data_IF_171083808717
#
_entry.id   IF_171083808717
#
_cell.length_a   1.000
_cell.length_b   1.000
_cell.length_c   1.000
_cell.angle_alpha   90.00
_cell.angle_beta   90.00
_cell.angle_gamma   90.00
#
_symmetry.space_group_name_H-M   'P 1'
#
loop_
_entity.id
_entity.type
_entity.pdbx_description
1 polymer ?
#
# COMPACT_ATOMS: atom_id res chain seq x y z
N UNK A 1 -19.05 -1.19 18.91
CA UNK A 1 -18.06 -0.07 17.90
C UNK A 1 -17.44 -0.98 16.67
N UNK A 2 -18.26 -0.84 16.02
CA UNK A 2 -17.88 -1.82 14.73
C UNK A 2 -18.06 -0.98 13.06
N UNK A 3 -16.94 -0.84 12.68
CA UNK A 3 -16.84 0.05 11.50
C UNK A 3 -17.16 -0.53 10.43
N UNK A 4 -17.99 -0.16 9.61
CA UNK A 4 -18.48 0.03 8.44
C UNK A 4 -16.61 -0.01 7.47
N UNK A 5 -16.47 -0.82 6.69
CA UNK A 5 -15.22 -0.84 5.77
C UNK A 5 -16.02 0.75 4.61
N UNK A 6 -15.39 1.49 5.28
CA UNK A 6 -15.64 2.84 4.46
C UNK A 6 -15.19 3.10 3.32
N UNK A 7 -16.47 2.96 2.19
CA UNK A 7 -16.22 3.27 0.91
C UNK A 7 -15.56 4.97 0.50
N UNK A 8 -15.11 5.36 1.43
CA UNK A 8 -14.26 6.72 1.75
C UNK A 8 -13.23 6.84 2.49
N UNK A 9 -12.62 5.44 2.69
CA UNK A 9 -11.01 5.26 3.75
C UNK A 9 -10.04 6.07 2.67
N UNK A 10 -10.19 5.69 1.42
CA UNK A 10 -9.08 5.91 0.44
C UNK A 10 -9.22 7.87 0.41
N UNK A 11 -10.05 8.27 0.59
CA UNK A 11 -9.52 9.96 0.71
C UNK A 11 -8.82 10.06 2.24
N UNK A 12 -9.04 9.41 3.15
CA UNK A 12 -8.53 9.34 4.36
C UNK A 12 -7.03 9.09 4.39
N UNK A 13 -6.52 7.86 2.98
CA UNK A 13 -5.46 7.52 2.75
C UNK A 13 -4.48 8.17 1.41
N UNK A 14 -5.16 9.03 0.82
CA UNK A 14 -4.89 10.30 -0.01
C UNK A 14 -3.65 10.78 -0.19
N UNK A 15 -3.45 11.72 0.72
CA UNK A 15 -2.05 11.99 1.10
C UNK A 15 -1.44 11.11 2.10
N UNK A 16 -1.60 9.96 2.95
CA UNK A 16 -0.91 9.08 3.81
C UNK A 16 -0.47 8.38 2.19
N UNK A 17 -0.48 7.83 1.13
CA UNK A 17 0.09 7.16 0.15
C UNK A 17 1.20 7.86 0.00
N UNK A 18 1.30 8.14 -0.75
CA UNK A 18 2.50 9.71 -1.15
C UNK A 18 3.45 9.66 -0.07
N UNK A 19 2.72 10.15 1.55
CA UNK A 19 3.80 10.28 2.44
C UNK A 19 4.37 9.66 2.80
N UNK A 20 3.63 8.34 2.96
CA UNK A 20 3.98 7.22 3.50
C UNK A 20 4.82 6.74 3.13
N UNK A 21 5.03 6.36 1.80
CA UNK A 21 5.91 5.67 0.71
C UNK A 21 7.51 7.04 0.83
N UNK A 22 6.99 8.11 1.03
CA UNK A 22 7.98 9.15 1.01
C UNK A 22 8.89 8.74 2.30
N UNK A 23 8.03 8.60 3.14
CA UNK A 23 8.79 8.44 4.10
C UNK A 23 8.97 7.40 4.51
N UNK A 24 8.64 6.44 4.35
CA UNK A 24 9.27 4.79 4.42
C UNK A 24 11.22 5.04 3.09
N UNK A 25 10.38 5.43 2.16
CA UNK A 25 12.01 4.97 1.71
C UNK A 25 13.12 6.42 2.10
N UNK A 26 12.81 7.72 2.17
CA UNK A 26 13.88 7.98 3.42
C UNK A 26 14.35 7.69 4.40
N UNK A 27 13.76 6.80 5.34
CA UNK A 27 13.96 5.91 5.87
C UNK A 27 15.11 4.93 6.06
N UNK A 28 14.77 4.20 4.82
CA UNK A 28 15.53 3.17 4.19
C UNK A 28 16.65 3.29 3.82
N UNK A 29 16.71 4.45 2.99
CA UNK A 29 17.51 4.89 2.42
C UNK A 29 18.86 5.69 4.08
N UNK A 30 18.22 6.04 4.93
CA UNK A 30 18.84 6.67 5.97
C UNK A 30 19.24 8.21 5.84
N UNK A 31 18.84 8.99 4.68
CA UNK A 31 18.97 10.34 4.71
C UNK A 31 17.57 11.08 4.34
N UNK A 32 17.55 12.26 5.05
CA UNK A 32 16.17 13.03 4.26
C UNK A 32 17.27 13.92 3.26
N UNK A 33 18.07 14.42 3.45
CA UNK A 33 18.68 15.49 2.85
C UNK A 33 18.51 15.49 1.29
N UNK A 34 17.97 14.41 0.37
CA UNK A 34 17.33 14.43 -1.05
C UNK A 34 15.86 14.24 -0.91
N UNK A 35 15.43 15.23 -1.51
CA UNK A 35 13.91 14.80 -1.91
C UNK A 35 13.85 13.84 -3.20
N UNK A 36 12.53 12.82 -3.32
CA UNK A 36 12.25 12.08 -4.29
C UNK A 36 12.20 13.03 -5.61
N UNK A 37 12.77 12.08 -6.61
CA UNK A 37 13.13 12.88 -7.55
C UNK A 37 11.70 12.88 -8.32
N UNK A 38 11.25 13.98 -9.66
CA UNK A 38 10.04 14.47 -10.13
C UNK A 38 9.54 12.69 -10.76
N UNK A 39 10.18 11.76 -11.36
CA UNK A 39 9.48 10.82 -12.03
C UNK A 39 9.34 9.85 -10.94
N UNK A 40 10.09 9.64 -9.45
CA UNK A 40 9.32 8.56 -8.65
C UNK A 40 8.62 9.41 -8.61
N UNK A 41 7.83 10.51 -8.50
CA UNK A 41 6.65 10.67 -7.70
C UNK A 41 5.72 10.51 -8.91
N UNK A 42 5.75 10.57 -10.32
CA UNK A 42 4.86 10.51 -11.31
C UNK A 42 4.52 8.68 -10.95
N UNK A 43 5.64 7.75 -11.11
CA UNK A 43 5.53 6.42 -10.29
C UNK A 43 4.60 6.11 -9.49
N UNK A 44 4.95 6.37 -8.61
CA UNK A 44 4.04 6.59 -7.03
C UNK A 44 2.56 6.79 -7.55
N UNK A 45 2.21 7.80 -8.54
CA UNK A 45 1.18 8.37 -8.88
C UNK A 45 0.23 7.07 -9.89
N UNK A 46 1.27 6.61 -10.66
CA UNK A 46 1.07 5.41 -11.36
C UNK A 46 0.53 3.95 -11.21
N UNK A 47 0.90 3.87 -9.60
CA UNK A 47 0.81 2.69 -8.49
C UNK A 47 -0.36 3.21 -8.07
N UNK A 48 -0.70 4.01 -7.21
CA UNK A 48 -2.03 4.39 -6.86
C UNK A 48 -3.23 4.27 -8.25
N UNK A 49 -2.77 4.66 -8.91
CA UNK A 49 -4.17 4.89 -10.11
C UNK A 49 -4.08 3.40 -11.03
N UNK A 50 -3.04 2.48 -10.73
CA UNK A 50 -2.95 1.11 -10.75
C UNK A 50 -4.04 -0.07 -9.76
N UNK A 51 -4.74 0.37 -8.35
CA UNK A 51 -4.93 0.25 -7.56
C UNK A 51 -3.65 -0.56 -6.51
N UNK A 52 -2.51 -0.51 -6.82
CA UNK A 52 -1.78 -0.95 -5.86
C UNK A 52 -1.50 -0.54 -4.42
N UNK A 53 -1.64 -1.82 -3.34
CA UNK A 53 -2.25 -1.21 -2.00
C UNK A 53 -1.01 -0.94 -1.18
N UNK A 54 -1.07 0.25 -0.55
CA UNK A 54 0.35 0.78 -0.12
C UNK A 54 0.98 0.02 0.59
N UNK A 55 0.59 -0.97 1.82
CA UNK A 55 1.16 -2.47 2.09
C UNK A 55 2.04 -2.74 1.36
N UNK A 56 2.11 -3.13 -0.27
CA UNK A 56 2.67 -3.83 -1.02
C UNK A 56 4.11 -3.06 -0.76
N UNK A 57 3.72 -1.47 -1.35
CA UNK A 57 4.63 -0.85 -1.94
C UNK A 57 5.47 -0.77 -0.95
N UNK A 58 5.06 -0.78 0.55
CA UNK A 58 6.01 0.00 2.10
C UNK A 58 7.05 -1.62 1.74
N UNK A 59 6.39 -2.85 1.78
CA UNK A 59 7.13 -4.49 1.58
C UNK A 59 7.64 -4.14 0.93
N UNK A 60 8.03 -3.63 -0.87
CA UNK A 60 8.57 -3.99 -1.49
C UNK A 60 9.94 -2.82 -1.51
N UNK A 61 9.53 -1.42 -0.91
CA UNK A 61 11.08 -0.92 -0.60
C UNK A 61 11.30 -1.65 0.45
N UNK A 62 11.39 -2.33 1.63
CA UNK A 62 12.20 -2.64 2.48
C UNK A 62 12.83 -4.15 1.76
N UNK A 63 11.77 -4.88 0.85
CA UNK A 63 12.58 -6.01 0.38
C UNK A 63 13.56 -5.79 -0.76
N UNK A 64 13.34 -4.40 -1.41
CA UNK A 64 14.62 -3.66 -2.21
C UNK A 64 15.80 -3.33 -1.62
N UNK A 65 15.81 -2.76 0.16
CA UNK A 65 17.11 -2.08 0.50
C UNK A 65 17.62 -3.36 1.12
N UNK A 66 16.88 -4.36 1.81
CA UNK A 66 17.22 -5.63 2.55
C UNK A 66 18.35 -6.30 1.68
N UNK A 67 17.90 -6.29 -0.12
CA UNK A 67 18.21 -7.26 -0.92
C UNK A 67 19.33 -5.44 -1.77
N UNK A 68 19.40 -4.85 -1.51
CA UNK A 68 20.51 -3.93 -1.90
C UNK A 68 21.81 -4.36 -0.19
N UNK A 69 21.32 -4.20 0.64
CA UNK A 69 22.42 -3.98 1.88
C UNK A 69 22.68 -5.45 2.00
N UNK A 70 22.20 -7.27 1.73
CA UNK A 70 22.81 -8.43 1.45
C UNK A 70 24.44 -8.27 0.32
N UNK A 71 24.01 -6.94 -0.43
CA UNK A 71 25.52 -7.50 -1.70
C UNK A 71 26.92 -7.41 -1.02
N UNK A 72 27.79 -8.32 -1.61
CA UNK A 72 29.06 -8.08 -0.81
C UNK A 72 29.76 -6.73 -1.38
N UNK A 73 28.96 -6.57 -2.32
CA UNK A 73 29.83 -4.60 -2.92
C UNK A 73 28.96 -4.13 -3.05
N UNK A 74 28.81 -2.71 -2.57
CA UNK A 74 28.04 -1.50 -2.48
C UNK A 74 28.81 -0.77 -3.39
N UNK A 75 28.72 -0.83 -4.76
CA UNK A 75 29.07 0.23 -5.81
C UNK A 75 28.58 1.36 -5.52
N UNK A 76 27.46 1.24 -5.49
CA UNK A 76 25.91 2.60 -6.19
C UNK A 76 25.00 2.07 -4.82
N UNK A 77 24.54 3.82 -4.62
CA UNK A 77 23.68 3.86 -3.63
C UNK A 77 22.06 3.91 -4.35
N UNK A 78 21.48 3.72 -2.81
CA UNK A 78 19.68 3.30 -4.05
C UNK A 78 19.25 4.49 -3.81
N UNK A 79 19.56 5.51 -5.01
CA UNK A 79 19.01 6.85 -5.29
C UNK A 79 17.74 7.37 -5.65
N UNK A 80 16.72 6.25 -6.37
CA UNK A 80 15.64 6.27 -6.77
C UNK A 80 14.95 4.93 -6.92
N UNK A 81 13.20 5.45 -6.20
CA UNK A 81 12.44 4.91 -6.45
C UNK A 81 12.41 3.79 -6.95
N UNK A 82 12.54 3.29 -8.94
CA UNK A 82 12.26 3.29 -9.91
C UNK A 82 13.39 2.02 -9.25
N UNK A 83 14.56 1.99 -8.25
CA UNK A 83 14.92 0.95 -8.12
C UNK A 83 14.06 -0.25 -7.82
N UNK A 84 12.97 0.30 -6.67
CA UNK A 84 12.43 -0.57 -5.61
C UNK A 84 11.00 -1.53 -6.49
N UNK A 85 10.69 -0.44 -7.79
CA UNK A 85 9.52 -0.78 -8.11
C UNK A 85 9.26 -2.72 -9.10
N UNK A 86 10.23 -3.35 -8.68
CA UNK A 86 10.26 -5.01 -9.05
C UNK A 86 9.57 -5.51 -8.01
N UNK A 87 10.10 -5.31 -7.03
CA UNK A 87 9.91 -5.21 -5.65
C UNK A 87 8.50 -5.15 -5.36
N UNK A 88 7.96 -4.07 -5.58
CA UNK A 88 6.80 -3.60 -5.13
C UNK A 88 5.60 -4.08 -5.75
N UNK A 89 6.07 -4.49 -7.12
CA UNK A 89 4.89 -5.06 -8.26
C UNK A 89 5.02 -6.58 -7.48
N UNK A 90 6.07 -7.18 -7.23
CA UNK A 90 6.33 -8.34 -6.71
C UNK A 90 5.50 -9.13 -5.21
N UNK A 91 5.35 -7.84 -4.65
CA UNK A 91 4.67 -7.84 -3.42
C UNK A 91 3.09 -7.67 -3.81
N UNK A 92 3.01 -6.87 -4.76
CA UNK A 92 1.38 -6.59 -4.82
C UNK A 92 0.93 -7.79 -5.41
N UNK A 93 1.33 -8.33 -6.36
CA UNK A 93 1.31 -9.36 -7.00
C UNK A 93 0.71 -10.84 -5.77
N UNK A 94 2.08 -10.79 -4.99
CA UNK A 94 1.63 -11.75 -3.64
C UNK A 94 0.53 -11.44 -3.10
N UNK A 95 0.13 -10.20 -2.64
CA UNK A 95 -1.21 -9.81 -1.80
C UNK A 95 -2.39 -10.05 -2.59
N UNK A 96 -2.49 -10.10 -4.00
CA UNK A 96 -3.20 -10.28 -4.92
C UNK A 96 -3.69 -11.75 -4.95
N UNK A 97 -2.51 -12.43 -4.98
CA UNK A 97 -3.02 -14.17 -5.02
C UNK A 97 -2.98 -14.91 -3.57
N UNK A 98 -2.96 -14.17 -2.15
CA UNK A 98 -3.38 -14.68 -0.67
C UNK A 98 -4.48 -14.03 -0.67
N UNK A 99 -5.58 -13.27 -0.93
CA UNK A 99 -6.53 -12.97 -1.10
C UNK A 99 -7.42 -14.13 -1.12
N UNK A 100 -8.08 -14.28 0.28
CA UNK A 100 -8.99 -15.74 0.34
C UNK A 100 -10.34 -15.51 -0.57
N UNK A 101 -9.97 -16.04 -1.23
CA UNK A 101 -11.97 -16.66 -2.20
C UNK A 101 -12.94 -15.94 -1.81
N UNK A 102 -13.87 -15.53 -2.19
CA UNK A 102 -14.81 -15.11 -1.14
C UNK A 102 -15.80 -16.45 -0.96
N UNK A 103 -15.38 -17.76 -1.04
CA UNK A 103 -16.31 -18.82 -0.63
C UNK A 103 -16.54 -18.66 0.86
N UNK A 104 -17.55 -18.38 1.39
CA UNK A 104 -18.51 -18.79 2.53
C UNK A 104 -18.09 -18.11 4.10
N UNK A 105 -18.54 -16.33 3.37
CA UNK A 105 -19.23 -15.51 4.35
C UNK A 105 -20.34 -16.17 4.58
N UNK A 106 -20.21 -17.02 5.66
CA UNK A 106 -21.52 -17.67 5.76
C UNK A 106 -22.60 -15.88 6.21
N UNK A 107 -24.06 -16.33 5.62
CA UNK A 107 -25.25 -15.56 5.44
C UNK A 107 -24.88 -14.30 6.80
N UNK A 108 -24.77 -13.34 6.48
CA UNK A 108 -25.04 -12.20 7.38
C UNK A 108 -26.14 -12.10 7.55
N UNK A 109 -26.87 -12.22 8.52
CA UNK A 109 -28.16 -11.84 8.82
C UNK A 109 -28.01 -9.89 9.15
N UNK A 110 -29.18 -9.59 8.60
CA UNK A 110 -29.23 -7.99 8.21
C UNK A 110 -28.67 -7.98 9.81
N UNK A 111 -27.88 -6.06 9.79
CA UNK A 111 -27.92 -5.65 11.24
C UNK A 111 -29.05 -5.11 11.84
N UNK A 112 -30.16 -4.79 10.74
CA UNK A 112 -31.25 -4.56 11.15
C UNK A 112 -32.06 -5.48 10.30
N UNK A 113 -33.54 -6.04 11.59
CA UNK A 113 -34.81 -6.62 10.75
C UNK A 113 -35.40 -5.36 9.96
N UNK A 114 -35.96 -5.71 9.14
CA UNK A 114 -37.08 -5.00 8.33
C UNK A 114 -37.93 -4.51 9.11
N UNK A 115 -38.42 -5.38 9.85
CA UNK A 115 -39.48 -4.79 11.21
C UNK A 115 -39.23 -4.05 11.92
N UNK A 116 -37.73 -3.41 12.55
CA UNK A 116 -37.63 -2.10 12.73
C UNK A 116 -37.64 -0.91 12.11
N UNK A 117 -37.25 -0.95 11.12
CA UNK A 117 -37.95 -0.38 10.02
C UNK A 117 -39.05 0.20 9.78
N UNK A 118 -40.24 -0.39 9.98
CA UNK A 118 -41.36 -0.30 9.72
C UNK A 118 -42.26 0.43 11.17
N UNK A 119 -41.74 0.50 12.12
CA UNK A 119 -42.09 0.89 13.72
C UNK A 119 -42.02 2.50 13.72
N UNK A 120 -41.76 3.36 12.74
CA UNK A 120 -41.18 4.56 12.37
C UNK A 120 -41.87 5.53 11.37
N UNK A 121 -42.73 4.46 10.96
CA UNK A 121 -44.06 5.29 10.14
C UNK A 121 -45.22 4.90 11.14
#
# INVERSE_FOLDING_TARGET
MTTTPDDGAWRLNYFNYFTEVEERFQQARGTSLFLMSPLDWALIESWKNAGVPLEAVLRGIDAAFDNWRSRKQRTQQVNSLAYCAQAVMKEAEAMANSLPSPARSRAQEAPFPLESARALL
#
